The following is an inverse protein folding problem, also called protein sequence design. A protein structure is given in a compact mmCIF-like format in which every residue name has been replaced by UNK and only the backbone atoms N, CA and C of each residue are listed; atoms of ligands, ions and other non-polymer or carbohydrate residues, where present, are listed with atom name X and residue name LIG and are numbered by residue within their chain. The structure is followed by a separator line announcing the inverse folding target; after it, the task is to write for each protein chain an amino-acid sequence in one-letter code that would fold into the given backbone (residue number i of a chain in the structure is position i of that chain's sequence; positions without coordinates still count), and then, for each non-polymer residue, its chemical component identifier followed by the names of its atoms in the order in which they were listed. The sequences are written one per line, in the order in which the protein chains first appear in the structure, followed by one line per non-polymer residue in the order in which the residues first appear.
data_IF_200078419013
#
_entry.id   IF_200078419013
#
_cell.length_a   1.000
_cell.length_b   1.000
_cell.length_c   1.000
_cell.angle_alpha   90.00
_cell.angle_beta   90.00
_cell.angle_gamma   90.00
#
_symmetry.space_group_name_H-M   'P 1'
#
loop_
_entity.id
_entity.type
_entity.pdbx_description
1 polymer ?
#
# COMPACT_ATOMS: atom_id res chain seq x y z
N UNK A 1 12.95 17.31 -25.40
CA UNK A 1 14.14 16.35 -23.96
C UNK A 1 12.76 16.23 -22.57
N UNK A 2 12.24 15.41 -22.54
CA UNK A 2 11.43 15.69 -21.52
C UNK A 2 12.21 15.27 -20.24
N UNK A 3 11.89 16.58 -19.91
CA UNK A 3 12.74 16.45 -18.40
C UNK A 3 11.87 15.84 -16.89
N UNK A 4 11.70 14.70 -17.23
CA UNK A 4 11.41 13.44 -16.48
C UNK A 4 12.53 13.42 -15.31
N UNK A 5 12.10 14.14 -13.96
CA UNK A 5 13.15 13.73 -13.09
C UNK A 5 12.78 11.99 -12.43
N UNK A 6 14.15 11.84 -13.11
CA UNK A 6 14.28 10.01 -12.29
C UNK A 6 13.98 10.25 -10.92
N UNK A 7 12.87 8.91 -10.60
CA UNK A 7 12.49 9.23 -9.46
C UNK A 7 14.07 8.36 -8.92
N UNK A 8 15.04 8.78 -8.13
CA UNK A 8 16.31 8.14 -7.63
C UNK A 8 15.58 7.74 -6.24
N UNK A 9 15.26 6.44 -6.39
CA UNK A 9 15.70 5.67 -4.63
C UNK A 9 16.96 5.66 -4.89
N UNK A 10 17.92 5.70 -3.65
CA UNK A 10 18.96 4.50 -3.57
C UNK A 10 18.52 3.07 -3.05
N UNK A 11 18.60 2.33 -3.71
CA UNK A 11 17.84 1.22 -3.08
C UNK A 11 18.99 1.20 -2.08
N UNK A 12 20.26 0.42 -2.34
CA UNK A 12 21.24 0.21 -1.37
C UNK A 12 21.23 0.84 0.05
N UNK A 13 20.41 2.15 -0.03
CA UNK A 13 20.83 3.00 0.94
C UNK A 13 19.04 2.56 1.41
N UNK A 14 18.33 2.17 1.11
CA UNK A 14 16.84 1.42 1.53
C UNK A 14 17.05 0.01 1.59
N UNK A 15 18.29 -0.75 1.50
CA UNK A 15 18.23 -2.05 1.92
C UNK A 15 18.68 -1.99 3.19
N UNK A 16 19.71 -1.02 3.27
CA UNK A 16 20.93 -0.87 4.83
C UNK A 16 19.27 -0.49 5.95
N UNK A 17 19.06 0.30 5.29
CA UNK A 17 18.19 1.49 6.29
C UNK A 17 16.88 0.27 6.94
N UNK A 18 16.17 -0.85 5.89
CA UNK A 18 15.47 -1.79 5.97
C UNK A 18 15.91 -3.02 7.15
N UNK A 19 17.30 -3.27 6.66
CA UNK A 19 17.81 -4.52 6.80
C UNK A 19 18.14 -3.92 8.79
N UNK A 20 18.27 -2.55 9.08
CA UNK A 20 18.95 -2.10 10.59
C UNK A 20 17.56 -2.02 11.04
N UNK A 21 16.29 -1.95 10.27
CA UNK A 21 15.25 -1.73 11.22
C UNK A 21 14.80 -3.00 11.34
N UNK A 22 15.21 -4.35 10.63
CA UNK A 22 14.71 -5.40 10.75
C UNK A 22 15.59 -6.32 11.69
N UNK A 23 16.47 -5.29 12.11
CA UNK A 23 17.03 -5.93 13.65
C UNK A 23 16.69 -7.06 14.60
N UNK A 24 17.05 -8.53 14.76
CA UNK A 24 16.26 -9.38 15.54
C UNK A 24 15.03 -9.83 15.14
N UNK A 25 14.61 -9.91 14.03
CA UNK A 25 13.79 -10.30 13.06
C UNK A 25 14.23 -11.07 12.12
N UNK A 26 13.72 -12.84 12.19
CA UNK A 26 14.32 -13.42 11.38
C UNK A 26 13.69 -13.10 9.80
N UNK A 27 14.28 -12.83 9.08
CA UNK A 27 13.79 -12.13 7.70
C UNK A 27 14.66 -11.91 6.83
N UNK A 28 14.40 -12.60 5.82
CA UNK A 28 15.80 -12.31 4.72
C UNK A 28 15.26 -11.07 3.95
N UNK A 29 16.14 -9.90 3.23
CA UNK A 29 16.05 -8.61 2.11
C UNK A 29 17.07 -9.19 1.18
N UNK A 30 16.10 -8.87 -0.14
CA UNK A 30 16.56 -9.27 -1.55
C UNK A 30 16.27 -7.94 -1.84
N UNK A 31 17.30 -7.44 -2.61
CA UNK A 31 17.38 -6.49 -3.45
C UNK A 31 17.57 -7.11 -5.08
N UNK A 32 16.74 -7.20 -6.07
CA UNK A 32 16.60 -7.51 -7.39
C UNK A 32 17.18 -6.28 -8.58
N UNK A 33 17.26 -6.34 -9.38
CA UNK A 33 17.65 -5.94 -10.37
C UNK A 33 17.52 -6.68 -11.96
N UNK A 34 16.11 -6.73 -12.63
CA UNK A 34 15.87 -6.71 -13.77
C UNK A 34 15.16 -6.51 -14.79
N UNK A 35 15.40 -6.67 -15.80
CA UNK A 35 14.52 -5.68 -16.79
C UNK A 35 14.07 -3.80 -17.02
N UNK A 36 14.78 -3.74 -16.02
CA UNK A 36 14.74 -2.19 -15.69
C UNK A 36 13.53 -2.23 -14.43
N UNK A 37 13.34 -3.07 -13.75
CA UNK A 37 12.56 -3.29 -12.91
C UNK A 37 13.61 -2.92 -11.22
N UNK A 38 13.49 -2.56 -10.35
CA UNK A 38 14.07 -2.07 -9.05
C UNK A 38 13.12 -2.58 -8.48
N UNK A 39 13.73 -3.85 -7.56
CA UNK A 39 13.15 -4.27 -6.25
C UNK A 39 13.81 -4.75 -4.90
N UNK A 40 12.55 -4.39 -4.07
CA UNK A 40 13.39 -5.23 -2.61
C UNK A 40 12.15 -5.68 -1.95
N UNK A 41 12.60 -6.34 -1.82
CA UNK A 41 11.50 -7.45 -1.37
C UNK A 41 12.30 -8.12 0.55
N UNK A 42 11.38 -8.26 1.08
CA UNK A 42 11.07 -8.84 2.55
C UNK A 42 10.38 -10.63 2.82
N UNK A 43 11.36 -11.32 2.82
CA UNK A 43 10.64 -12.46 3.17
C UNK A 43 10.87 -12.94 4.65
N UNK A 44 10.00 -13.77 4.81
CA UNK A 44 9.94 -14.84 5.92
C UNK A 44 9.15 -16.09 6.47
N UNK A 45 10.36 -16.70 6.80
CA UNK A 45 10.15 -18.38 7.02
C UNK A 45 9.62 -18.47 5.37
N UNK A 46 10.48 -18.56 4.21
CA UNK A 46 9.71 -18.49 3.30
C UNK A 46 8.17 -18.23 2.40
N UNK A 47 8.11 -17.36 2.99
CA UNK A 47 6.94 -16.13 2.73
C UNK A 47 7.48 -14.60 2.52
N UNK A 48 6.89 -14.38 1.54
CA UNK A 48 6.91 -12.77 1.14
C UNK A 48 5.88 -12.02 1.91
N UNK A 49 6.40 -10.80 2.47
CA UNK A 49 5.51 -9.94 3.47
C UNK A 49 5.58 -8.64 2.69
N UNK A 50 6.50 -8.46 2.18
CA UNK A 50 6.58 -7.06 1.35
C UNK A 50 7.79 -7.23 0.63
N UNK A 51 7.48 -6.50 -0.75
CA UNK A 51 7.94 -6.15 -2.33
C UNK A 51 7.72 -4.67 -2.40
N UNK A 52 8.73 -4.02 -2.86
CA UNK A 52 8.58 -2.60 -3.25
C UNK A 52 9.48 -2.96 -4.71
N UNK A 53 8.29 -2.05 -5.74
CA UNK A 53 8.98 -2.27 -7.14
C UNK A 53 9.08 -0.58 -7.87
N UNK A 54 9.90 -0.65 -8.35
CA UNK A 54 10.24 0.86 -9.10
C UNK A 54 10.60 0.76 -10.48
N UNK A 55 9.71 0.83 -11.40
CA UNK A 55 10.22 0.87 -13.05
C UNK A 55 10.48 2.72 -12.96
N UNK A 56 10.50 3.10 -14.14
CA UNK A 56 10.80 4.22 -15.31
C UNK A 56 9.61 5.00 -14.87
N UNK A 57 8.13 4.42 -15.09
CA UNK A 57 7.29 4.35 -14.40
C UNK A 57 6.12 4.46 -13.70
N UNK A 58 6.24 3.66 -12.64
CA UNK A 58 5.73 3.21 -11.66
C UNK A 58 6.38 2.81 -10.71
N UNK A 59 5.96 3.24 -9.33
CA UNK A 59 6.57 2.92 -7.98
C UNK A 59 5.26 2.18 -7.24
N UNK A 60 5.24 1.17 -6.75
CA UNK A 60 4.54 -0.28 -6.25
C UNK A 60 5.09 -0.69 -4.70
N UNK A 61 4.18 -0.84 -4.03
CA UNK A 61 4.33 -1.76 -2.56
C UNK A 61 3.08 -2.65 -2.91
N UNK A 62 4.06 -3.88 -2.49
CA UNK A 62 2.74 -4.71 -1.99
C UNK A 62 2.98 -5.12 -1.01
N UNK A 63 1.85 -5.61 0.45
CA UNK A 63 2.02 -6.14 1.50
C UNK A 63 1.16 -7.67 1.67
N UNK A 64 1.89 -8.49 2.06
CA UNK A 64 1.32 -9.96 2.32
C UNK A 64 0.58 -9.82 3.28
N UNK A 65 -1.08 -10.11 3.97
CA UNK A 65 -1.21 -9.77 4.93
C UNK A 65 -1.85 -10.94 5.74
N UNK A 66 -1.94 -11.67 4.60
CA UNK A 66 -2.23 -13.85 4.91
C UNK A 66 -1.69 -14.03 5.68
N UNK A 67 -0.92 -13.41 6.79
CA UNK A 67 0.09 -14.21 7.51
C UNK A 67 -0.16 -14.39 9.01
N UNK A 68 -0.53 -15.05 9.90
CA UNK A 68 -1.21 -14.77 11.36
C UNK A 68 0.17 -14.54 11.82
N UNK A 69 -0.13 -13.14 12.86
CA UNK A 69 0.79 -12.45 13.34
C UNK A 69 0.96 -10.58 13.02
N UNK A 70 -0.55 -10.25 12.52
CA UNK A 70 -0.23 -9.05 12.71
C UNK A 70 0.83 -8.01 13.12
N UNK A 71 0.95 -8.17 14.41
CA UNK A 71 1.47 -7.94 15.36
C UNK A 71 2.79 -7.46 15.33
N UNK A 72 3.50 -8.33 14.34
CA UNK A 72 4.89 -8.38 14.02
C UNK A 72 5.05 -7.66 12.42
N UNK A 73 4.28 -7.57 11.78
CA UNK A 73 4.26 -6.58 10.44
C UNK A 73 3.45 -5.33 10.58
N UNK A 74 3.12 -5.29 11.60
CA UNK A 74 2.66 -3.41 12.18
C UNK A 74 3.70 -2.61 12.34
N UNK A 75 4.85 -2.95 13.64
CA UNK A 75 5.66 -2.57 13.80
C UNK A 75 6.92 -2.81 12.94
N UNK A 76 7.16 -3.60 11.59
CA UNK A 76 7.81 -3.77 10.27
C UNK A 76 6.85 -2.29 9.61
N UNK A 77 5.89 -2.15 9.39
CA UNK A 77 5.71 -0.99 8.67
C UNK A 77 5.89 0.53 8.88
N UNK A 78 5.51 0.44 10.24
CA UNK A 78 5.59 1.64 10.93
C UNK A 78 7.51 2.24 10.61
N UNK A 79 7.90 0.82 11.23
CA UNK A 79 9.98 1.36 11.27
C UNK A 79 10.22 1.66 9.76
N UNK A 80 9.53 0.98 8.76
CA UNK A 80 10.33 1.06 7.11
C UNK A 80 9.51 2.30 6.51
N UNK A 81 8.81 3.40 7.75
CA UNK A 81 8.19 4.61 6.61
C UNK A 81 6.63 4.70 6.35
N UNK A 82 6.47 3.13 6.26
CA UNK A 82 5.05 2.70 5.56
C UNK A 82 3.37 2.66 6.65
N UNK A 83 3.87 4.26 7.48
CA UNK A 83 2.87 4.30 8.42
C UNK A 83 1.57 4.16 8.16
N UNK A 84 0.61 5.11 6.84
CA UNK A 84 -0.01 4.67 5.86
C UNK A 84 -0.92 3.53 5.99
N UNK A 85 -0.18 2.55 5.33
CA UNK A 85 -0.47 1.39 5.43
C UNK A 85 -0.76 0.68 6.25
N UNK A 86 -0.19 0.96 7.74
CA UNK A 86 -0.13 0.69 8.69
C UNK A 86 -1.73 0.60 9.11
N UNK A 87 -1.64 2.37 8.97
CA UNK A 87 -3.01 2.85 9.91
C UNK A 87 -4.18 2.25 8.82
N UNK A 88 -4.66 2.32 7.36
CA UNK A 88 -5.43 1.29 7.16
C UNK A 88 -5.69 -0.08 7.23
N UNK A 89 -4.42 -1.05 7.56
CA UNK A 89 -4.75 -2.50 8.21
C UNK A 89 -5.39 -2.38 9.75
N UNK A 90 -4.81 -1.29 10.65
CA UNK A 90 -5.55 -1.21 11.68
C UNK A 90 -7.10 -1.01 11.70
N UNK A 91 -7.17 0.07 10.72
CA UNK A 91 -9.30 0.76 10.94
C UNK A 91 -9.47 -0.44 9.83
N UNK A 92 -9.14 -1.40 9.22
CA UNK A 92 -9.80 -2.70 8.86
C UNK A 92 -10.12 -3.53 9.68
N UNK A 93 -9.22 -4.28 10.36
CA UNK A 93 -9.08 -5.01 11.54
C UNK A 93 -9.79 -4.39 12.38
N UNK A 94 -9.71 -3.21 12.99
CA UNK A 94 -10.92 -2.79 14.07
C UNK A 94 -12.38 -2.66 13.72
N UNK A 95 -12.72 -1.86 12.05
CA UNK A 95 -13.80 -1.31 12.22
C UNK A 95 -14.41 -2.79 11.37
N UNK A 96 -14.22 -3.83 10.60
CA UNK A 96 -14.93 -4.70 9.88
C UNK A 96 -14.14 -5.86 10.17
N UNK A 97 -13.33 -6.50 11.06
CA UNK A 97 -12.64 -7.35 11.92
C UNK A 97 -12.39 -8.84 11.17
N UNK A 98 -12.33 -8.31 9.63
CA UNK A 98 -11.11 -9.25 8.75
C UNK A 98 -10.46 -8.48 7.83
N UNK A 99 -8.99 -8.75 7.78
CA UNK A 99 -8.25 -8.54 6.71
C UNK A 99 -8.05 -9.26 5.04
N UNK A 100 -8.28 -8.34 4.05
CA UNK A 100 -7.64 -8.77 3.03
C UNK A 100 -6.20 -9.35 2.75
N UNK A 101 -6.88 -10.43 1.30
CA UNK A 101 -5.33 -10.70 1.58
C UNK A 101 -3.81 -10.49 1.37
N UNK A 102 -4.33 -9.04 0.52
CA UNK A 102 -2.77 -8.44 0.45
C UNK A 102 -3.51 -6.87 0.21
N UNK A 103 -2.36 -6.03 0.47
CA UNK A 103 -2.49 -4.68 0.06
C UNK A 103 -1.34 -4.33 -1.03
N UNK A 104 -1.69 -3.35 -1.91
CA UNK A 104 -0.86 -3.29 -3.15
C UNK A 104 -1.73 -1.97 -3.24
N UNK A 105 -0.26 -0.51 -3.23
CA UNK A 105 -0.15 0.69 -3.35
C UNK A 105 0.87 1.43 -4.19
N UNK A 106 -0.02 1.14 -5.99
CA UNK A 106 0.93 1.64 -7.06
C UNK A 106 0.52 3.64 -7.39
N UNK A 107 1.40 4.03 -7.78
CA UNK A 107 1.79 5.03 -8.06
C UNK A 107 2.39 5.14 -9.26
N UNK A 108 1.80 5.69 -10.31
CA UNK A 108 2.04 5.95 -12.15
C UNK A 108 2.54 7.07 -12.12
N UNK A 109 3.91 7.28 -12.52
CA UNK A 109 4.25 8.91 -13.42
C UNK A 109 4.36 8.59 -14.80
N UNK A 110 3.86 9.71 -15.84
CA UNK A 110 4.06 11.31 -14.96
C UNK A 110 2.21 11.61 -14.54
N UNK A 111 1.41 10.39 -14.17
CA UNK A 111 0.38 11.20 -14.35
C UNK A 111 -0.48 11.35 -12.53
N UNK A 112 1.06 11.06 -12.36
CA UNK A 112 0.37 11.02 -10.88
C UNK A 112 -0.47 10.49 -9.76
N UNK A 113 -1.01 9.11 -10.42
CA UNK A 113 -2.18 8.48 -10.22
C UNK A 113 -1.69 7.43 -8.83
N UNK A 114 -2.79 7.32 -8.17
CA UNK A 114 -2.39 6.34 -7.25
C UNK A 114 -3.27 5.34 -6.96
N UNK A 115 -2.97 4.21 -6.81
CA UNK A 115 -3.65 2.73 -6.86
C UNK A 115 -3.70 2.45 -5.92
N UNK A 116 -4.85 2.09 -4.95
CA UNK A 116 -4.81 1.13 -3.64
C UNK A 116 -5.73 0.35 -3.78
N UNK A 117 -4.84 -0.82 -3.76
CA UNK A 117 -5.68 -3.00 -3.81
C UNK A 117 -5.76 -3.51 -2.78
N UNK A 118 -7.17 -3.96 -2.36
CA UNK A 118 -7.00 -4.90 -1.22
C UNK A 118 -7.66 -6.10 -1.73
N UNK A 119 -6.81 -6.83 -1.96
CA UNK A 119 -6.95 -8.44 -2.78
C UNK A 119 -8.33 -9.61 -1.86
N UNK A 120 -9.49 -10.23 -2.22
CA UNK A 120 -10.14 -10.66 -1.15
C UNK A 120 -9.48 -11.93 -0.74
N UNK A 121 -10.30 -11.96 0.39
CA UNK A 121 -10.72 -13.66 0.89
C UNK A 121 -12.15 -13.94 1.23
N UNK A 122 -12.06 -15.19 1.48
CA UNK A 122 -13.30 -15.57 2.11
C UNK A 122 -14.90 -14.91 2.64
N UNK A 123 -13.87 -13.46 4.17
CA UNK A 123 -14.48 -12.79 4.81
C UNK A 123 -14.37 -11.34 4.08
N UNK A 124 -13.13 -11.12 3.11
CA UNK A 124 -13.23 -10.30 3.02
C UNK A 124 -13.36 -9.50 1.80
N UNK A 125 -14.63 -8.76 0.93
CA UNK A 125 -14.52 -8.20 -0.55
C UNK A 125 -12.93 -7.58 -1.02
N UNK A 126 -13.30 -7.44 -2.40
CA UNK A 126 -12.35 -6.96 -3.49
C UNK A 126 -12.32 -5.67 -3.54
N UNK A 127 -11.50 -4.51 -2.84
CA UNK A 127 -11.63 -3.33 -2.88
C UNK A 127 -10.61 -2.52 -3.92
N UNK A 128 -11.27 -1.81 -4.68
CA UNK A 128 -10.10 -0.58 -5.60
C UNK A 128 -10.66 0.70 -5.13
N UNK A 129 -9.81 1.34 -4.38
CA UNK A 129 -9.20 2.83 -4.30
C UNK A 129 -8.53 3.43 -5.37
N UNK A 130 -8.82 4.73 -5.75
CA UNK A 130 -8.18 5.11 -6.85
C UNK A 130 -7.96 6.71 -6.50
N UNK A 131 -7.06 7.35 -6.40
CA UNK A 131 -6.82 9.14 -6.28
C UNK A 131 -6.05 9.20 -7.76
N UNK A 132 -7.07 10.21 -8.90
CA UNK A 132 -6.57 10.77 -10.11
C UNK A 132 -6.88 11.75 -10.44
N UNK A 133 -6.09 12.77 -10.70
CA UNK A 133 -6.44 14.29 -10.80
C UNK A 133 -7.15 14.98 -9.86
N UNK A 134 -6.68 14.70 -8.23
CA UNK A 134 -7.47 15.21 -7.45
C UNK A 134 -8.71 14.67 -7.22
N UNK A 135 -9.48 13.78 -7.87
CA UNK A 135 -10.59 13.45 -7.35
C UNK A 135 -10.25 11.89 -7.11
N UNK A 136 -10.89 11.46 -5.33
CA UNK A 136 -10.76 10.04 -5.26
C UNK A 136 -11.48 9.05 -5.65
N UNK A 137 -11.79 7.97 -5.74
CA UNK A 137 -12.75 7.08 -5.77
C UNK A 137 -12.38 5.54 -5.12
N UNK A 138 -13.67 5.18 -4.63
CA UNK A 138 -13.06 3.86 -4.06
C UNK A 138 -14.86 3.02 -4.74
N UNK A 139 -13.99 1.40 -5.56
CA UNK A 139 -15.20 0.44 -5.69
C UNK A 139 -15.01 -0.71 -5.42
N UNK A 140 -16.03 -1.03 -4.53
CA UNK A 140 -16.03 -2.27 -4.39
C UNK A 140 -17.82 -3.17 -4.74
N UNK A 141 -17.87 -4.16 -4.70
CA UNK A 141 -18.63 -5.45 -5.47
C UNK A 141 -20.68 -4.37 -4.61
N UNK A 142 -19.86 -3.74 -3.31
CA UNK A 142 -21.77 -3.59 -2.89
C UNK A 142 -21.77 -1.73 -2.32
N UNK A 143 -20.28 -1.04 -2.71
CA UNK A 143 -20.25 0.18 -2.44
C UNK A 143 -19.31 1.11 -2.81
N UNK A 144 -20.02 1.91 -3.53
CA UNK A 144 -19.36 3.29 -4.57
C UNK A 144 -18.83 4.44 -3.55
N UNK A 145 -17.31 5.10 -3.47
CA UNK A 145 -17.38 6.03 -2.99
C UNK A 145 -16.79 7.25 -4.25
N UNK A 146 -17.40 8.51 -4.55
CA UNK A 146 -16.68 9.19 -5.37
C UNK A 146 -16.65 10.74 -4.70
N UNK A 147 -15.07 10.84 -4.28
CA UNK A 147 -14.87 11.71 -3.50
C UNK A 147 -15.39 11.59 -1.89
N UNK A 148 -16.85 12.89 -1.36
CA UNK A 148 -17.12 12.69 -0.15
C UNK A 148 -18.73 11.61 -0.87
N UNK A 149 -19.21 11.43 -1.73
CA UNK A 149 -20.38 10.54 -1.93
C UNK A 149 -20.27 9.05 -2.17
N UNK A 150 -20.95 9.04 -0.93
CA UNK A 150 -20.90 7.00 -0.65
C UNK A 150 -22.07 6.81 -0.99
N UNK A 151 -22.34 5.78 -1.92
CA UNK A 151 -23.47 4.64 -2.39
C UNK A 151 -23.28 3.34 -1.97
N UNK A 152 -23.74 2.89 -0.72
CA UNK A 152 -24.11 1.31 -0.17
C UNK A 152 -25.06 1.00 -0.09
N UNK A 153 -25.27 -0.64 -0.96
CA UNK A 153 -26.20 -1.42 -0.60
C UNK A 153 -26.32 -2.34 0.54
N UNK A 154 -25.04 -2.80 0.94
CA UNK A 154 -24.81 -3.10 2.23
C UNK A 154 -23.72 -2.67 3.38
N UNK A 155 -24.60 -2.03 4.12
CA UNK A 155 -24.07 -0.78 5.37
C UNK A 155 -22.82 -1.66 5.93
N UNK A 156 -22.85 -2.87 5.87
CA UNK A 156 -21.61 -3.78 6.56
C UNK A 156 -20.24 -3.40 6.23
N UNK A 157 -20.10 -3.28 4.70
CA UNK A 157 -18.91 -2.86 4.30
C UNK A 157 -18.69 -1.10 4.51
N UNK A 158 -19.49 0.05 5.36
CA UNK A 158 -19.27 0.94 5.32
C UNK A 158 -17.56 1.37 5.80
N UNK A 159 -17.26 0.45 6.65
CA UNK A 159 -16.41 0.96 7.64
C UNK A 159 -14.55 0.59 6.60
N UNK A 160 -15.28 -0.12 5.49
CA UNK A 160 -14.09 -0.41 4.61
C UNK A 160 -13.72 0.81 3.54
N UNK A 161 -15.01 1.14 2.94
CA UNK A 161 -14.91 2.31 1.82
C UNK A 161 -13.98 3.69 3.11
N UNK A 162 -14.65 3.92 4.02
CA UNK A 162 -14.46 4.86 4.85
C UNK A 162 -12.53 4.73 4.92
N UNK A 163 -11.92 3.90 5.51
CA UNK A 163 -11.04 3.75 5.81
C UNK A 163 -9.99 3.47 4.43
N UNK A 164 -10.31 3.38 3.59
CA UNK A 164 -9.57 3.50 2.06
C UNK A 164 -9.87 4.87 1.63
N UNK A 165 -11.12 5.58 1.83
CA UNK A 165 -11.14 6.83 1.31
C UNK A 165 -10.71 8.00 2.21
N UNK A 166 -10.26 7.64 3.52
CA UNK A 166 -9.52 7.97 4.16
C UNK A 166 -7.83 8.33 4.44
N UNK A 167 -7.00 7.01 3.97
CA UNK A 167 -6.12 6.49 3.17
C UNK A 167 -5.77 7.67 1.81
N UNK A 168 -6.71 7.19 1.02
CA UNK A 168 -6.15 8.47 -0.24
C UNK A 168 -5.93 9.55 -0.16
N UNK A 169 -7.20 10.39 0.80
CA UNK A 169 -7.22 11.59 1.35
C UNK A 169 -5.79 11.82 2.21
N UNK A 170 -5.21 11.69 2.83
CA UNK A 170 -3.66 11.43 3.51
C UNK A 170 -2.88 11.56 2.10
N UNK A 171 -2.92 10.72 1.08
CA UNK A 171 -2.04 10.75 0.37
C UNK A 171 -2.12 12.06 -1.00
N UNK A 172 -3.57 12.20 -0.66
CA UNK A 172 -3.69 13.50 -1.55
C UNK A 172 -3.14 15.00 -0.77
N UNK A 173 -3.19 14.57 0.89
CA UNK A 173 -2.73 16.06 1.52
C UNK A 173 -1.10 15.86 1.56
N UNK A 174 -0.65 14.98 1.25
CA UNK A 174 0.80 14.93 1.43
C UNK A 174 1.28 15.29 0.34
N UNK A 175 1.09 15.34 -0.96
CA UNK A 175 1.53 16.07 -2.37
C UNK A 175 1.77 17.54 -1.68
N UNK A 176 0.23 17.74 -0.91
CA UNK A 176 0.31 19.17 -1.43
C UNK A 176 0.92 20.35 -0.41
N UNK A 177 1.54 19.46 0.49
CA UNK A 177 2.75 19.82 1.30
C UNK A 177 4.23 19.53 1.04
N UNK A 178 4.25 19.20 -0.26
CA UNK A 178 5.97 19.27 -0.75
C UNK A 178 5.87 20.03 -1.91
N UNK A 179 4.97 20.65 -1.98
CA UNK A 179 5.32 22.09 -3.02
C UNK A 179 5.67 23.46 -2.09
#
# INVERSE_FOLDING_TARGET
MSMFKDFKVDLNELEAYIKNSLAGISAEVTVASAEGVKCLSIITSNTLLFDFRITNTTAEVYLNLSIKGYEGIAGLLDRIGLGLAFDLIKELQEGFGSLPKSLIISKTIPSDSIYLLLEPTDSFPPVKGVLRGGEISVIMSSCTAVNDNIECTNKSYLPIINAVLRTLRRLKNLKASSQ
#
